data_IF_644352311364
#
_entry.id   IF_644352311364
#
_cell.length_a   1.000
_cell.length_b   1.000
_cell.length_c   1.000
_cell.angle_alpha   90.00
_cell.angle_beta   90.00
_cell.angle_gamma   90.00
#
_symmetry.space_group_name_H-M   'P 1'
#
loop_
_entity.id
_entity.type
_entity.pdbx_description
1 polymer ?
#
# COMPACT_ATOMS: atom_id res chain seq x y z
N UNK A 1 41.99 23.16 14.14
CA UNK A 1 42.14 22.19 14.95
C UNK A 1 41.74 20.98 14.23
N UNK A 2 42.69 19.73 14.13
CA UNK A 2 42.48 18.47 13.94
C UNK A 2 42.30 17.31 14.77
N UNK A 3 40.98 16.29 14.38
CA UNK A 3 41.47 15.00 14.63
C UNK A 3 40.44 14.14 14.16
N UNK A 4 39.68 13.50 13.51
CA UNK A 4 40.18 11.89 13.49
C UNK A 4 39.19 11.42 14.32
N UNK A 5 38.65 10.14 13.53
CA UNK A 5 39.15 9.03 14.04
C UNK A 5 38.82 7.66 12.69
N UNK A 6 39.37 6.70 12.26
CA UNK A 6 39.31 5.99 11.31
C UNK A 6 38.85 4.40 11.86
N UNK A 7 38.42 3.56 10.05
CA UNK A 7 38.44 2.48 10.33
C UNK A 7 38.11 1.41 9.43
N UNK A 8 38.53 1.16 8.32
CA UNK A 8 39.15 0.20 7.60
C UNK A 8 38.27 -1.43 7.29
N UNK A 9 37.78 -1.61 5.98
CA UNK A 9 38.29 -2.96 5.75
C UNK A 9 38.09 -2.86 3.74
N UNK A 10 39.63 -3.09 3.23
CA UNK A 10 40.30 -4.01 2.67
C UNK A 10 39.67 -4.67 1.48
N UNK A 11 41.14 -3.93 0.44
CA UNK A 11 40.91 -4.92 -0.92
C UNK A 11 40.51 -5.78 -1.43
N UNK A 12 39.95 -6.16 -2.40
CA UNK A 12 40.47 -7.32 -3.58
C UNK A 12 39.91 -6.35 -4.73
N UNK A 13 40.87 -5.55 -5.91
CA UNK A 13 41.58 -6.29 -6.69
C UNK A 13 40.60 -6.02 -8.06
N UNK A 14 41.23 -5.56 -9.03
CA UNK A 14 41.02 -5.35 -10.10
C UNK A 14 41.61 -6.30 -11.08
N UNK A 15 40.80 -6.99 -12.13
CA UNK A 15 41.10 -7.38 -13.57
C UNK A 15 40.39 -7.33 -14.65
N UNK A 16 40.33 -6.58 -15.40
CA UNK A 16 39.82 -6.04 -16.89
C UNK A 16 40.54 -7.17 -17.98
N UNK A 17 39.99 -8.39 -18.40
CA UNK A 17 40.18 -8.65 -19.84
C UNK A 17 39.65 -9.80 -20.31
N UNK A 18 38.94 -9.73 -21.20
CA UNK A 18 38.37 -10.45 -22.41
C UNK A 18 38.12 -12.03 -22.45
N UNK A 19 37.32 -12.55 -23.04
CA UNK A 19 36.85 -13.76 -23.10
C UNK A 19 35.34 -13.91 -24.13
N UNK A 20 35.74 -14.04 -25.44
CA UNK A 20 34.70 -14.51 -26.50
C UNK A 20 34.45 -15.83 -26.30
N UNK A 21 32.85 -16.29 -26.66
CA UNK A 21 32.32 -17.09 -27.26
C UNK A 21 31.05 -17.92 -27.17
N UNK A 22 30.00 -17.75 -28.08
CA UNK A 22 28.52 -18.22 -28.17
C UNK A 22 27.65 -18.97 -27.26
N UNK A 23 26.76 -18.63 -27.69
CA UNK A 23 25.56 -18.92 -27.72
C UNK A 23 24.89 -20.35 -26.72
N UNK A 24 23.90 -19.84 -26.02
CA UNK A 24 22.55 -20.98 -26.19
C UNK A 24 21.50 -20.29 -25.93
N UNK A 25 20.32 -20.82 -26.34
CA UNK A 25 18.87 -20.67 -25.81
C UNK A 25 18.61 -20.64 -24.53
N UNK A 26 18.09 -19.49 -23.79
CA UNK A 26 17.67 -19.40 -22.52
C UNK A 26 16.49 -18.80 -22.41
N UNK A 27 15.29 -18.92 -21.76
CA UNK A 27 14.03 -18.30 -21.87
C UNK A 27 14.00 -16.98 -21.48
N UNK A 28 13.32 -15.77 -21.79
CA UNK A 28 13.08 -14.51 -21.69
C UNK A 28 11.59 -14.27 -20.43
N UNK A 29 11.70 -14.79 -19.46
CA UNK A 29 10.31 -15.32 -18.47
C UNK A 29 10.79 -15.43 -17.35
N UNK A 30 11.89 -14.76 -17.02
CA UNK A 30 12.70 -14.33 -15.57
C UNK A 30 12.79 -13.11 -14.73
N UNK A 31 11.99 -11.84 -15.32
CA UNK A 31 12.23 -10.45 -14.62
C UNK A 31 11.37 -9.79 -14.28
N UNK A 32 9.81 -10.39 -14.11
CA UNK A 32 8.84 -9.59 -13.53
C UNK A 32 8.32 -9.79 -12.27
N UNK A 33 8.96 -10.23 -11.23
CA UNK A 33 8.31 -10.49 -9.95
C UNK A 33 9.36 -9.29 -8.81
N UNK A 34 9.82 -8.99 -9.21
CA UNK A 34 11.01 -8.21 -7.95
C UNK A 34 10.47 -6.39 -8.27
N UNK A 35 10.07 -5.87 -9.59
CA UNK A 35 9.18 -4.76 -8.89
C UNK A 35 8.18 -4.28 -8.44
N UNK A 36 7.57 -5.23 -8.11
CA UNK A 36 5.90 -5.10 -7.33
C UNK A 36 6.21 -4.91 -5.61
N UNK A 37 7.74 -6.16 -5.60
CA UNK A 37 7.72 -5.41 -3.68
C UNK A 37 8.47 -4.40 -3.75
N UNK A 38 9.21 -3.72 -4.32
CA UNK A 38 10.26 -2.68 -3.88
C UNK A 38 9.33 -1.48 -3.83
N UNK A 39 8.05 -1.66 -4.76
CA UNK A 39 7.30 -0.45 -4.61
C UNK A 39 6.28 -0.28 -3.53
N UNK A 40 6.33 -1.32 -3.10
CA UNK A 40 5.27 -1.74 -1.60
C UNK A 40 6.52 -1.11 -0.89
N UNK A 41 7.46 -1.03 -0.45
CA UNK A 41 8.43 -0.52 0.68
C UNK A 41 8.56 1.05 0.38
N UNK A 42 8.19 1.67 1.58
CA UNK A 42 8.75 3.23 1.81
C UNK A 42 7.67 4.35 1.45
N UNK A 43 6.79 4.24 0.18
CA UNK A 43 6.09 5.53 0.19
C UNK A 43 4.89 5.62 0.32
N UNK A 44 4.54 7.16 0.86
CA UNK A 44 2.96 7.18 0.97
C UNK A 44 2.24 6.49 -0.40
N UNK A 45 0.37 6.17 0.47
CA UNK A 45 -0.79 5.56 -1.06
C UNK A 45 -0.67 6.91 -1.92
N UNK A 46 -0.17 6.96 -3.05
CA UNK A 46 0.19 8.03 -4.46
C UNK A 46 -0.59 7.41 -5.56
N UNK A 47 -1.00 7.94 -6.28
CA UNK A 47 -1.70 8.24 -7.26
C UNK A 47 -0.74 7.12 -8.07
N UNK A 48 -2.03 5.79 -8.89
CA UNK A 48 -1.43 5.39 -9.42
C UNK A 48 -1.64 4.10 -8.56
N UNK A 49 -1.37 3.48 -7.08
CA UNK A 49 -0.98 2.94 -5.93
C UNK A 49 -2.23 1.89 -6.16
N UNK A 50 -2.16 0.56 -6.19
CA UNK A 50 -3.11 -0.46 -6.35
C UNK A 50 -3.19 -0.66 -4.97
N UNK A 51 -4.60 -0.73 -4.33
CA UNK A 51 -4.81 -1.29 -3.02
C UNK A 51 -5.85 -2.38 -3.12
N UNK A 52 -5.55 -3.25 -2.11
CA UNK A 52 -6.42 -4.15 -2.13
C UNK A 52 -7.99 -3.53 -0.71
N UNK A 53 -9.46 -4.15 -1.47
CA UNK A 53 -10.37 -3.41 -1.21
C UNK A 53 -10.99 -4.64 -0.01
N UNK A 54 -10.93 -4.22 1.24
CA UNK A 54 -11.34 -5.15 2.41
C UNK A 54 -13.35 -5.28 2.56
N UNK A 55 -13.82 -4.81 1.85
CA UNK A 55 -15.19 -4.58 2.32
C UNK A 55 -16.02 -6.02 1.20
N UNK A 56 -17.39 -5.88 1.76
CA UNK A 56 -18.45 -6.58 0.95
C UNK A 56 -19.51 -5.63 0.02
N UNK A 57 -18.49 -4.78 -0.16
CA UNK A 57 -18.93 -3.97 -1.50
C UNK A 57 -19.41 -4.55 -3.04
N UNK A 58 -18.34 -5.47 -3.55
CA UNK A 58 -18.14 -6.30 -4.44
C UNK A 58 -17.17 -5.71 -5.02
N UNK A 59 -16.53 -4.44 -5.23
CA UNK A 59 -14.68 -4.28 -5.47
C UNK A 59 -13.94 -5.72 -5.13
N UNK A 60 -12.76 -5.86 -5.59
CA UNK A 60 -11.62 -6.47 -4.81
C UNK A 60 -9.99 -5.71 -5.42
N UNK A 61 -10.32 -4.70 -6.03
CA UNK A 61 -9.11 -4.01 -6.45
C UNK A 61 -9.08 -2.61 -6.92
N UNK A 62 -8.64 -1.49 -6.07
CA UNK A 62 -8.82 -0.13 -6.55
C UNK A 62 -7.66 0.39 -7.31
N UNK A 63 -7.56 1.56 -7.76
CA UNK A 63 -6.21 2.17 -8.40
C UNK A 63 -6.55 3.40 -7.32
N UNK A 64 -5.65 4.15 -6.69
CA UNK A 64 -5.92 5.53 -6.33
C UNK A 64 -5.24 6.65 -7.58
N UNK A 65 -6.27 7.33 -7.31
CA UNK A 65 -6.35 8.55 -8.32
C UNK A 65 -5.72 9.70 -7.48
N UNK A 66 -6.10 10.36 -6.11
CA UNK A 66 -5.94 11.02 -5.29
C UNK A 66 -6.13 10.78 -4.15
N UNK A 67 -4.93 11.31 -3.11
CA UNK A 67 -5.12 11.52 -1.71
C UNK A 67 -6.15 12.47 -1.32
N UNK A 68 -7.14 12.91 -0.37
CA UNK A 68 -7.61 14.01 -0.67
C UNK A 68 -7.31 14.89 0.90
N UNK A 69 -6.35 14.39 1.66
CA UNK A 69 -5.63 15.14 2.30
C UNK A 69 -3.83 14.91 2.59
N UNK A 70 -3.17 15.79 2.63
CA UNK A 70 -1.76 15.62 2.12
C UNK A 70 -1.30 15.68 0.74
N UNK A 71 -0.15 16.60 0.53
CA UNK A 71 0.70 16.99 -0.39
C UNK A 71 1.56 15.60 -1.14
N UNK A 72 2.16 14.60 -0.15
CA UNK A 72 2.89 13.29 -0.54
C UNK A 72 2.44 11.96 -1.06
N UNK A 73 1.01 12.56 -0.95
CA UNK A 73 -0.28 10.95 -0.61
C UNK A 73 -1.01 11.19 0.99
N UNK A 74 -1.23 9.82 0.85
CA UNK A 74 -2.48 9.33 1.60
C UNK A 74 -1.68 8.26 2.97
N UNK A 75 -1.96 8.25 4.00
CA UNK A 75 -1.53 7.81 5.28
C UNK A 75 -2.99 6.69 5.53
N UNK A 76 -2.23 6.06 6.89
CA UNK A 76 -3.23 5.05 7.43
C UNK A 76 -4.68 5.89 8.01
N UNK A 77 -5.72 5.58 7.49
CA UNK A 77 -6.99 6.50 8.34
C UNK A 77 -7.15 7.98 7.05
N UNK A 78 -6.51 7.94 6.18
CA UNK A 78 -6.99 8.72 5.01
C UNK A 78 -7.93 8.39 4.03
N UNK A 79 -8.96 9.35 3.56
CA UNK A 79 -9.35 9.15 2.17
C UNK A 79 -8.82 9.58 1.07
N UNK A 80 -9.29 8.49 -0.02
CA UNK A 80 -8.47 8.62 -1.12
C UNK A 80 -9.97 9.00 -2.60
N UNK A 81 -9.75 8.97 -3.31
CA UNK A 81 -10.27 8.76 -4.59
C UNK A 81 -9.74 7.82 -5.47
N UNK A 82 -10.44 6.76 -5.66
CA UNK A 82 -9.69 5.60 -6.66
C UNK A 82 -10.52 5.35 -7.85
N UNK A 83 -9.82 4.50 -8.97
CA UNK A 83 -10.43 3.85 -9.74
C UNK A 83 -10.62 2.30 -9.56
N UNK A 84 -11.93 1.60 -9.54
CA UNK A 84 -12.20 -0.11 -9.28
C UNK A 84 -11.85 -0.58 -10.45
N UNK A 85 -10.30 -1.53 -10.45
CA UNK A 85 -9.72 -2.25 -11.47
C UNK A 85 -10.05 -4.09 -11.16
N UNK A 86 -10.86 -4.28 -10.29
CA UNK A 86 -11.18 -5.27 -10.43
C UNK A 86 -12.47 -5.88 -9.27
N UNK A 87 -13.78 -6.09 -9.69
CA UNK A 87 -14.70 -6.15 -9.59
C UNK A 87 -15.93 -7.28 -9.70
N UNK A 88 -16.53 -8.01 -8.37
CA UNK A 88 -17.14 -9.09 -8.91
C UNK A 88 -18.72 -8.78 -9.45
N UNK A 89 -18.95 -9.48 -10.43
CA UNK A 89 -19.81 -9.38 -11.18
C UNK A 89 -21.49 -8.77 -10.78
N UNK A 90 -21.73 -9.35 -9.68
CA UNK A 90 -22.87 -9.36 -9.00
C UNK A 90 -22.39 -8.48 -7.58
N UNK A 91 -21.16 -7.66 -7.99
CA UNK A 91 -21.55 -6.41 -6.51
C UNK A 91 -21.97 -4.99 -6.91
N UNK A 92 -22.11 -4.47 -5.90
CA UNK A 92 -23.09 -2.47 -5.91
C UNK A 92 -22.11 -2.16 -6.61
N UNK A 93 -20.60 -2.09 -6.44
CA UNK A 93 -19.37 -1.75 -7.17
C UNK A 93 -19.09 -1.84 -8.42
N UNK A 94 -19.53 -1.58 -9.50
CA UNK A 94 -18.51 -2.26 -10.85
C UNK A 94 -16.89 -1.77 -11.09
N UNK A 95 -16.81 -2.70 -11.92
CA UNK A 95 -15.08 -2.23 -12.92
C UNK A 95 -15.70 -0.88 -13.54
N UNK A 96 -14.22 0.21 -13.46
CA UNK A 96 -13.93 1.13 -14.26
C UNK A 96 -14.83 2.44 -13.11
N UNK A 97 -15.50 2.34 -12.17
CA UNK A 97 -15.93 3.14 -11.48
C UNK A 97 -15.29 3.86 -10.61
N UNK A 98 -15.47 5.36 -10.52
CA UNK A 98 -14.57 6.30 -9.34
C UNK A 98 -15.37 6.32 -8.46
N UNK A 99 -14.41 5.99 -7.05
CA UNK A 99 -14.88 5.56 -5.44
C UNK A 99 -14.32 6.44 -4.84
N UNK A 100 -14.78 6.51 -3.55
CA UNK A 100 -13.88 7.12 -2.38
C UNK A 100 -13.47 6.11 -1.43
N UNK A 101 -12.23 5.92 -0.66
CA UNK A 101 -12.12 5.17 -0.16
C UNK A 101 -11.13 5.57 0.69
N UNK A 102 -11.11 4.80 2.56
CA UNK A 102 -10.59 5.05 3.57
C UNK A 102 -9.80 3.89 3.62
N UNK A 103 -8.15 4.46 4.03
CA UNK A 103 -7.04 3.37 3.92
C UNK A 103 -7.10 2.70 5.30
N UNK A 104 -7.34 1.77 5.44
CA UNK A 104 -7.24 1.17 6.54
C UNK A 104 -6.52 -0.19 6.60
N UNK A 105 -5.66 -0.39 5.87
CA UNK A 105 -4.28 -0.95 6.50
C UNK A 105 -3.02 -0.60 5.23
N UNK A 106 -1.67 -0.25 5.54
CA UNK A 106 -0.68 0.25 4.84
C UNK A 106 0.72 -0.41 5.68
N UNK A 107 1.40 -0.55 4.71
CA UNK A 107 2.63 -1.00 4.94
C UNK A 107 3.88 0.07 5.00
N UNK A 108 3.55 1.33 4.74
CA UNK A 108 4.23 2.25 5.36
C UNK A 108 3.64 2.87 7.11
N UNK A 109 5.15 2.74 7.84
CA UNK A 109 4.50 2.76 9.23
C UNK A 109 4.11 3.92 10.23
N UNK A 110 2.96 4.10 11.20
CA UNK A 110 2.65 4.91 12.02
C UNK A 110 2.81 4.96 12.94
N UNK A 111 3.95 6.05 13.55
CA UNK A 111 4.24 6.17 14.92
C UNK A 111 2.89 6.46 15.84
N UNK A 112 2.57 5.81 16.73
CA UNK A 112 1.45 5.95 17.80
C UNK A 112 2.42 7.33 18.98
N UNK A 113 1.23 7.63 19.95
CA UNK A 113 1.92 8.78 21.01
C UNK A 113 2.76 7.84 21.83
N UNK A 114 2.51 6.42 22.54
CA UNK A 114 3.38 5.97 23.01
C UNK A 114 4.43 5.16 22.90
N UNK A 115 5.07 5.82 21.72
CA UNK A 115 6.25 5.26 20.67
C UNK A 115 6.05 4.34 20.09
N UNK A 116 4.93 3.11 19.80
CA UNK A 116 5.02 2.59 19.33
C UNK A 116 4.13 2.61 18.11
N UNK A 117 5.46 1.93 16.93
CA UNK A 117 4.70 1.69 15.45
C UNK A 117 3.48 0.66 15.46
N UNK A 118 2.71 1.15 14.30
CA UNK A 118 1.51 -0.01 13.80
C UNK A 118 2.12 -0.11 11.76
N UNK A 119 2.26 -0.89 11.74
CA UNK A 119 2.61 -1.85 10.31
C UNK A 119 2.02 -2.48 10.05
N UNK A 120 1.50 -2.72 8.42
CA UNK A 120 0.33 -3.73 8.36
C UNK A 120 1.60 -4.36 7.05
N UNK A 121 0.98 -5.84 6.12
CA UNK A 121 2.01 -6.16 4.94
C UNK A 121 1.68 -5.91 3.75
N UNK A 122 -0.06 -5.06 3.66
CA UNK A 122 -0.16 -4.99 2.67
C UNK A 122 -1.07 -3.35 2.80
N UNK A 123 -1.33 -3.06 1.45
CA UNK A 123 -2.35 -1.62 1.73
C UNK A 123 -3.76 -1.80 1.45
N UNK A 124 -4.45 -1.22 1.87
CA UNK A 124 -5.95 -1.75 2.14
C UNK A 124 -6.80 -0.53 2.26
N UNK A 125 -8.13 -0.97 1.76
CA UNK A 125 -9.25 0.48 1.66
C UNK A 125 -10.33 -0.19 2.09
N UNK A 126 -11.13 0.72 2.57
CA UNK A 126 -13.06 0.39 2.47
C UNK A 126 -13.17 1.12 1.60
N UNK A 127 -14.27 1.38 0.86
CA UNK A 127 -15.39 1.91 -0.03
C UNK A 127 -16.01 2.54 0.81
N UNK A 128 -16.09 4.24 0.81
CA UNK A 128 -17.40 5.07 1.36
C UNK A 128 -17.97 6.23 0.04
N UNK A 129 -18.95 5.98 0.78
CA UNK A 129 -19.42 7.15 -0.02
C UNK A 129 -18.81 8.92 -0.16
N UNK A 130 -19.54 9.81 -0.64
CA UNK A 130 -18.99 11.36 -0.20
C UNK A 130 -19.05 11.50 0.70
N UNK A 131 -19.82 11.22 1.95
CA UNK A 131 -20.37 12.01 2.62
C UNK A 131 -19.13 10.73 4.42
N UNK A 132 -18.70 9.90 3.88
CA UNK A 132 -17.34 8.94 4.72
C UNK A 132 -18.23 7.87 5.47
N UNK A 133 -19.32 7.74 4.58
CA UNK A 133 -19.97 6.58 5.13
C UNK A 133 -19.33 5.10 4.15
N UNK A 134 -19.49 3.98 5.49
CA UNK A 134 -19.09 2.63 4.68
C UNK A 134 -20.44 2.23 3.25
N UNK A 135 -19.76 1.59 1.83
CA UNK A 135 -20.88 1.49 1.01
C UNK A 135 -20.97 -0.19 1.43
N UNK A 136 -19.85 -0.79 2.16
CA UNK A 136 -20.17 -2.30 2.31
C UNK A 136 -20.93 -2.16 3.75
N UNK A 137 -21.61 -3.19 3.95
CA UNK A 137 -21.74 -4.16 5.17
C UNK A 137 -21.28 -4.62 6.37
N UNK A 138 -19.95 -5.11 5.66
CA UNK A 138 -19.32 -5.79 6.70
C UNK A 138 -17.66 -6.08 6.31
N UNK A 139 -16.60 -5.65 6.81
CA UNK A 139 -14.88 -4.95 6.85
C UNK A 139 -14.35 -6.48 7.14
N UNK A 140 -13.38 -7.23 5.97
CA UNK A 140 -12.87 -7.85 6.63
C UNK A 140 -11.38 -7.81 6.86
N UNK A 141 -10.78 -8.63 7.76
CA UNK A 141 -9.37 -8.31 7.94
C UNK A 141 -9.41 -7.36 9.47
N UNK A 142 -7.75 -7.19 9.85
CA UNK A 142 -7.49 -5.93 10.93
C UNK A 142 -7.79 -4.73 10.36
N UNK A 143 -8.25 -4.19 11.63
CA UNK A 143 -8.44 -2.74 11.29
C UNK A 143 -8.47 -2.17 12.34
N UNK A 144 -7.27 -1.12 12.00
CA UNK A 144 -6.55 -0.57 13.32
C UNK A 144 -7.54 0.62 13.75
N UNK A 145 -7.30 0.96 15.33
CA UNK A 145 -8.10 1.74 16.44
C UNK A 145 -7.69 2.88 16.03
N UNK A 146 -6.88 3.40 15.08
CA UNK A 146 -6.48 4.70 14.54
C UNK A 146 -7.82 5.62 14.20
N UNK A 147 -8.21 4.72 13.43
CA UNK A 147 -9.98 4.95 12.29
C UNK A 147 -10.85 5.74 13.73
N UNK A 148 -10.67 6.05 15.13
CA UNK A 148 -11.36 6.27 15.79
C UNK A 148 -10.55 8.13 15.77
N UNK A 149 -9.80 8.15 15.91
CA UNK A 149 -9.24 9.12 15.70
C UNK A 149 -9.57 10.01 14.39
N UNK A 150 -9.40 9.62 13.97
CA UNK A 150 -9.95 9.85 11.95
C UNK A 150 -11.75 10.29 11.75
N UNK A 151 -11.98 9.86 13.16
CA UNK A 151 -13.58 10.09 12.29
C UNK A 151 -14.38 8.88 11.79
N UNK A 152 -14.07 8.15 11.75
CA UNK A 152 -14.51 7.24 10.82
C UNK A 152 -14.47 5.78 11.82
N UNK A 153 -15.49 6.24 12.70
CA UNK A 153 -15.98 5.18 13.97
C UNK A 153 -16.83 3.97 13.16
N UNK A 154 -17.89 4.42 12.51
CA UNK A 154 -19.05 3.10 12.00
C UNK A 154 -18.27 1.98 11.16
N UNK A 155 -16.88 2.59 10.05
CA UNK A 155 -16.06 1.45 9.75
C UNK A 155 -15.83 0.76 10.87
N UNK A 156 -14.85 0.75 12.45
CA UNK A 156 -14.77 0.35 13.74
C UNK A 156 -15.81 -1.14 13.65
N UNK A 157 -17.18 -0.23 13.55
CA UNK A 157 -18.17 -1.28 14.31
C UNK A 157 -18.40 -2.05 13.17
N UNK A 158 -17.93 -2.00 12.03
CA UNK A 158 -18.40 -3.09 10.92
C UNK A 158 -17.24 -4.39 10.70
N UNK A 159 -16.20 -3.69 11.95
CA UNK A 159 -14.81 -4.61 11.78
C UNK A 159 -15.16 -5.62 11.82
N UNK A 160 -14.67 -7.02 12.40
CA UNK A 160 -14.89 -8.03 13.04
C UNK A 160 -13.63 -8.40 13.82
N UNK A 161 -12.03 -7.73 13.64
CA UNK A 161 -11.26 -7.76 14.45
C UNK A 161 -10.63 -6.45 14.36
N UNK A 162 -10.52 -5.74 15.40
CA UNK A 162 -9.71 -4.83 15.52
C UNK A 162 -7.75 -4.71 16.33
N UNK A 163 -7.47 -4.07 15.28
CA UNK A 163 -6.02 -4.13 16.15
C UNK A 163 -4.98 -2.37 16.47
#
# INVERSE_FOLDING_TARGET
MAASFASRCSRVGRSLFSGLSNSSLGSAHEMTHNNYFSQQQRTFIQMRTVLKVVDNSGAKKVMCIQALKGKKGARLGDTIVASVKEAHPNGKVKKGKVVYGVVVRAAMQKGRCDGSEVRFDDNAVVLVDKQGQPIGTRVFGPVPHELRRKKHVKILTLAGHIA
#
